data_IF_020528182795
#
_entry.id   IF_020528182795
#
_cell.length_a   1.000
_cell.length_b   1.000
_cell.length_c   1.000
_cell.angle_alpha   90.00
_cell.angle_beta   90.00
_cell.angle_gamma   90.00
#
_symmetry.space_group_name_H-M   'P 1'
#
loop_
_entity.id
_entity.type
_entity.pdbx_description
1 polymer ?
#
# COMPACT_ATOMS: atom_id res chain seq x y z
N UNK A 1 -3.60 9.68 -11.11
CA UNK A 1 -3.79 9.42 -9.43
C UNK A 1 -1.81 8.41 -9.40
N UNK A 2 -1.20 8.93 -8.15
CA UNK A 2 -0.04 8.17 -7.90
C UNK A 2 -0.39 7.32 -6.86
N UNK A 3 0.23 5.91 -7.28
CA UNK A 3 -0.09 4.79 -6.61
C UNK A 3 1.40 4.26 -5.28
N UNK A 4 0.74 3.83 -4.23
CA UNK A 4 2.15 3.51 -3.41
C UNK A 4 1.35 1.85 -3.14
N UNK A 5 2.35 1.47 -3.20
CA UNK A 5 2.26 -0.37 -2.32
C UNK A 5 2.82 -0.57 -1.24
N UNK A 6 2.40 -0.99 -0.01
CA UNK A 6 2.86 -0.64 1.47
C UNK A 6 2.81 -2.14 1.93
N UNK A 7 3.82 -2.85 2.53
CA UNK A 7 3.87 -4.35 3.68
C UNK A 7 4.57 -3.51 4.69
N UNK A 8 3.58 -3.74 5.43
CA UNK A 8 3.21 -3.28 7.14
C UNK A 8 4.11 -4.19 8.05
N UNK A 9 5.03 -3.79 8.87
CA UNK A 9 5.55 -4.70 9.86
C UNK A 9 5.01 -4.09 10.77
N UNK A 10 6.02 -4.63 12.27
CA UNK A 10 5.88 -3.83 13.38
C UNK A 10 7.12 -2.94 13.74
N UNK A 11 7.80 -3.06 12.74
CA UNK A 11 8.88 -1.79 12.88
C UNK A 11 9.28 -1.13 11.68
N UNK A 12 8.80 -1.39 10.61
CA UNK A 12 8.68 -0.64 9.40
C UNK A 12 7.81 -0.71 8.54
N UNK A 13 7.58 -0.06 7.63
CA UNK A 13 6.30 0.35 6.70
C UNK A 13 7.69 -0.14 5.26
N UNK A 14 7.20 -1.30 4.65
CA UNK A 14 8.10 -1.70 3.15
C UNK A 14 7.17 -0.84 2.14
N UNK A 15 7.54 0.16 1.23
CA UNK A 15 7.13 1.04 0.62
C UNK A 15 7.67 0.95 -0.67
N UNK A 16 6.79 0.78 -1.88
CA UNK A 16 7.21 0.38 -3.48
C UNK A 16 6.01 1.93 -3.93
N UNK A 17 6.89 3.28 -4.53
CA UNK A 17 6.32 4.33 -4.89
C UNK A 17 6.20 4.13 -6.24
N UNK A 18 6.30 3.08 -7.42
CA UNK A 18 6.20 2.86 -8.75
C UNK A 18 8.02 2.77 -8.97
N UNK A 19 8.51 3.46 -8.61
CA UNK A 19 9.89 3.52 -9.07
C UNK A 19 11.00 2.83 -8.47
N UNK A 20 10.76 2.43 -7.01
CA UNK A 20 12.07 2.10 -5.74
C UNK A 20 11.21 1.74 -4.65
N UNK A 21 12.10 1.23 -3.78
CA UNK A 21 11.66 0.70 -2.39
C UNK A 21 12.68 1.40 -1.64
N UNK A 22 11.64 1.77 -1.08
CA UNK A 22 11.89 2.68 0.39
C UNK A 22 11.02 2.05 1.19
N UNK A 23 12.45 2.51 2.91
CA UNK A 23 12.05 2.06 3.98
C UNK A 23 11.40 2.80 5.16
N UNK A 24 10.54 2.99 5.69
CA UNK A 24 10.10 4.20 7.03
C UNK A 24 9.65 3.58 8.40
N UNK A 25 10.01 4.03 9.03
CA UNK A 25 9.56 3.50 10.83
C UNK A 25 8.31 3.79 10.92
N UNK A 26 7.69 2.36 11.06
CA UNK A 26 6.14 2.11 11.42
C UNK A 26 5.88 3.06 13.09
N UNK A 27 5.67 4.02 12.96
CA UNK A 27 4.96 4.67 14.54
C UNK A 27 4.13 5.99 13.88
N UNK A 28 3.51 6.39 15.49
CA UNK A 28 2.28 6.97 15.68
C UNK A 28 2.80 8.38 14.77
N UNK A 29 1.70 8.67 13.76
CA UNK A 29 1.74 10.04 12.72
C UNK A 29 2.60 9.97 11.42
N UNK A 30 3.39 8.55 11.33
CA UNK A 30 4.11 8.54 10.57
C UNK A 30 5.02 9.46 9.71
N UNK A 31 5.64 10.11 10.46
CA UNK A 31 6.05 11.53 9.91
C UNK A 31 6.92 11.83 8.93
N UNK A 32 8.17 10.81 9.25
CA UNK A 32 8.78 10.53 8.17
C UNK A 32 7.91 10.12 6.67
N UNK A 33 7.48 9.44 6.27
CA UNK A 33 6.88 8.68 5.71
C UNK A 33 5.71 10.16 4.65
N UNK A 34 5.12 10.94 5.67
CA UNK A 34 4.60 12.30 5.76
C UNK A 34 5.15 13.29 4.51
N UNK A 35 6.62 13.15 5.26
CA UNK A 35 7.66 14.53 4.61
C UNK A 35 7.93 13.54 3.71
N UNK A 36 7.93 12.93 2.93
CA UNK A 36 8.54 11.76 1.66
C UNK A 36 7.55 12.31 0.58
N UNK A 37 5.96 11.91 1.23
CA UNK A 37 4.62 11.86 0.11
C UNK A 37 4.79 13.46 0.26
N UNK A 38 4.55 14.35 0.94
CA UNK A 38 4.42 15.84 0.27
C UNK A 38 5.06 16.26 -0.16
N UNK A 39 6.64 15.86 -0.68
CA UNK A 39 7.35 16.47 -1.60
C UNK A 39 7.12 15.61 -2.70
N UNK A 40 6.46 14.73 -3.09
CA UNK A 40 5.43 13.83 -4.27
C UNK A 40 4.61 13.88 -4.77
N UNK A 41 3.77 14.11 -4.06
CA UNK A 41 2.22 14.01 -4.51
C UNK A 41 1.78 15.05 -3.58
N UNK A 42 0.07 15.54 -3.96
CA UNK A 42 -0.67 15.68 -3.27
C UNK A 42 -1.32 14.96 -2.98
N UNK A 43 -1.97 14.80 -1.18
CA UNK A 43 -2.77 13.90 -0.98
C UNK A 43 -4.13 13.35 -1.48
N UNK A 44 -4.78 13.83 -2.36
CA UNK A 44 -5.63 13.99 -3.14
C UNK A 44 -5.48 13.08 -4.70
N UNK A 45 -4.36 13.12 -4.56
CA UNK A 45 -4.48 12.19 -5.77
C UNK A 45 -3.34 11.04 -5.83
N UNK A 46 -3.42 10.77 -4.47
CA UNK A 46 -2.15 9.95 -3.73
C UNK A 46 -3.13 8.40 -3.31
N UNK A 47 -3.22 7.52 -3.47
CA UNK A 47 -3.65 5.77 -3.46
C UNK A 47 -2.76 4.81 -2.79
N UNK A 48 -3.27 4.61 -1.94
CA UNK A 48 -2.35 3.68 -1.16
C UNK A 48 -2.84 2.26 -0.62
N UNK A 49 -2.30 1.02 -0.96
CA UNK A 49 -2.47 -0.14 -1.29
C UNK A 49 -1.76 -0.93 -0.40
N UNK A 50 -1.93 -1.43 0.87
CA UNK A 50 -1.69 -2.47 1.73
C UNK A 50 -2.31 -3.70 2.04
N UNK A 51 -1.86 -4.62 2.92
CA UNK A 51 -2.38 -5.88 3.63
C UNK A 51 -2.16 -5.35 5.33
N UNK A 52 -3.52 -5.34 5.64
CA UNK A 52 -3.41 -5.32 7.03
C UNK A 52 -2.75 -6.44 8.03
N UNK A 53 -1.62 -6.14 8.86
CA UNK A 53 -0.64 -6.93 9.56
C UNK A 53 -1.10 -6.29 11.23
N UNK A 54 -2.29 -7.48 11.62
CA UNK A 54 -2.67 -7.14 13.36
C UNK A 54 -2.91 -5.67 13.39
N UNK A 55 -2.41 -5.23 14.62
CA UNK A 55 -2.70 -3.89 14.96
C UNK A 55 -1.83 -3.30 14.58
N UNK A 56 -0.46 -3.53 13.65
CA UNK A 56 0.81 -3.13 13.20
C UNK A 56 -0.07 -1.64 12.07
N UNK A 57 -1.52 -2.09 11.38
CA UNK A 57 -1.41 -0.76 10.50
C UNK A 57 -2.21 -0.13 10.97
N UNK A 58 -2.51 0.03 12.18
CA UNK A 58 -3.06 0.94 13.12
C UNK A 58 -2.81 2.04 12.62
N UNK A 59 -1.53 2.31 12.84
CA UNK A 59 -1.10 4.04 12.52
C UNK A 59 -1.07 4.33 10.72
N UNK A 60 -0.63 3.42 9.85
CA UNK A 60 -0.97 3.58 8.78
C UNK A 60 -2.46 4.17 8.53
N UNK A 61 -3.71 3.36 9.14
CA UNK A 61 -5.01 3.38 8.47
C UNK A 61 -5.18 4.53 9.11
N UNK A 62 -4.59 5.06 10.43
CA UNK A 62 -5.27 6.28 10.65
C UNK A 62 -4.48 7.71 9.97
N UNK A 63 -3.29 7.24 9.86
CA UNK A 63 -2.87 8.00 8.87
C UNK A 63 -3.29 8.55 7.34
N UNK A 64 -3.91 7.48 7.00
CA UNK A 64 -4.44 7.76 5.59
C UNK A 64 -5.91 8.63 5.98
N UNK A 65 -6.62 8.43 7.23
CA UNK A 65 -8.14 8.41 7.30
C UNK A 65 -7.64 9.98 7.58
N UNK A 66 -6.72 10.58 8.71
CA UNK A 66 -6.50 11.95 9.37
C UNK A 66 -5.80 12.24 8.26
N UNK A 67 -5.13 11.94 7.31
CA UNK A 67 -5.02 12.89 5.85
C UNK A 67 -5.82 12.52 4.55
N UNK A 68 -7.09 12.61 4.37
CA UNK A 68 -7.76 11.83 3.54
C UNK A 68 -7.35 11.36 2.38
N UNK A 69 -6.67 10.72 2.57
CA UNK A 69 -5.77 9.18 1.32
C UNK A 69 -6.61 8.17 1.26
N UNK A 70 -6.90 8.56 -0.14
CA UNK A 70 -7.64 7.00 -0.45
C UNK A 70 -6.22 5.80 -0.39
N UNK A 71 -7.58 4.73 0.83
CA UNK A 71 -6.46 3.80 0.61
C UNK A 71 -7.40 2.17 0.70
N UNK A 72 -6.43 1.80 -0.30
CA UNK A 72 -7.08 -0.04 -0.57
C UNK A 72 -6.84 -1.14 0.43
N UNK A 73 -7.25 -1.56 1.48
CA UNK A 73 -6.45 -2.69 2.51
C UNK A 73 -6.93 -3.92 1.32
N UNK A 74 -5.92 -4.75 1.02
CA UNK A 74 -5.94 -5.76 0.63
C UNK A 74 -6.03 -7.44 1.41
N UNK A 75 -7.13 -8.26 1.25
CA UNK A 75 -7.18 -9.01 2.37
C UNK A 75 -5.77 -9.83 2.00
N UNK A 76 -5.38 -10.50 2.76
CA UNK A 76 -4.36 -11.81 2.90
C UNK A 76 -5.19 -12.98 1.84
N UNK A 77 -6.07 -13.20 2.08
CA UNK A 77 -6.57 -14.31 1.50
C UNK A 77 -6.81 -14.33 -0.12
N UNK A 78 -6.86 -13.24 -0.45
CA UNK A 78 -7.27 -12.31 -1.80
C UNK A 78 -6.06 -12.15 -2.45
N UNK A 79 -5.51 -11.86 -1.73
CA UNK A 79 -3.63 -11.42 -2.64
C UNK A 79 -3.11 -12.71 -2.54
N UNK A 80 -3.35 -13.92 -1.99
CA UNK A 80 -2.63 -15.31 -2.56
C UNK A 80 -3.01 -15.89 -3.78
N UNK A 81 -4.04 -15.60 -3.97
CA UNK A 81 -4.71 -15.65 -5.19
C UNK A 81 -4.25 -15.00 -6.58
N UNK A 82 -4.27 -13.45 -6.23
CA UNK A 82 -3.62 -12.97 -7.07
C UNK A 82 -2.25 -12.94 -7.41
N UNK A 83 -1.22 -13.46 -6.77
CA UNK A 83 0.03 -13.27 -6.53
C UNK A 83 0.13 -14.96 -7.39
N UNK A 84 -0.76 -15.91 -7.19
CA UNK A 84 -0.90 -17.36 -7.97
C UNK A 84 -1.13 -17.27 -9.35
N UNK A 85 -1.78 -16.15 -9.52
CA UNK A 85 -2.62 -15.62 -10.83
C UNK A 85 -1.29 -15.24 -11.28
N UNK A 86 -0.56 -14.36 -11.00
CA UNK A 86 0.84 -13.72 -11.23
C UNK A 86 1.85 -14.99 -11.81
N UNK A 87 1.92 -16.02 -11.35
CA UNK A 87 3.03 -17.07 -11.05
C UNK A 87 4.01 -16.72 -10.62
N UNK A 88 4.21 -15.80 -9.06
CA UNK A 88 4.88 -16.43 -8.18
C UNK A 88 4.29 -17.21 -7.28
N UNK A 89 5.01 -18.52 -6.56
CA UNK A 89 4.64 -19.16 -5.89
C UNK A 89 5.52 -18.93 -4.51
N UNK A 90 4.68 -19.41 -3.25
CA UNK A 90 5.51 -20.12 -1.88
C UNK A 90 6.45 -18.52 -1.46
N UNK A 91 6.38 -18.56 0.15
CA UNK A 91 5.46 -19.14 1.41
C UNK A 91 5.02 -18.32 2.33
N UNK A 92 3.86 -18.19 2.94
CA UNK A 92 3.25 -17.77 3.44
C UNK A 92 3.87 -16.86 4.59
N UNK A 93 3.72 -15.85 4.93
CA UNK A 93 3.41 -14.65 5.88
C UNK A 93 3.48 -13.26 5.37
N UNK A 94 4.41 -12.64 4.38
CA UNK A 94 4.68 -11.61 3.89
C UNK A 94 4.03 -11.43 2.14
N UNK A 95 3.30 -10.24 1.91
CA UNK A 95 2.85 -10.02 0.33
C UNK A 95 4.22 -8.48 0.37
N UNK A 96 4.67 -8.69 -0.26
CA UNK A 96 5.89 -7.64 -0.94
C UNK A 96 5.13 -6.12 -1.45
N UNK A 97 5.57 -5.13 -1.53
CA UNK A 97 5.45 -3.95 -1.60
C UNK A 97 5.07 -3.76 -2.73
N UNK A 98 5.53 -4.51 -3.54
CA UNK A 98 5.44 -3.87 -5.29
C UNK A 98 4.56 -4.74 -5.72
N UNK A 99 4.13 -6.10 -5.29
CA UNK A 99 2.85 -6.85 -5.27
C UNK A 99 1.76 -5.57 -5.30
N UNK A 100 2.03 -5.25 -4.14
CA UNK A 100 0.28 -4.37 -3.35
C UNK A 100 0.27 -3.12 -4.22
N UNK A 101 1.45 -2.68 -5.05
CA UNK A 101 1.21 -1.64 -6.45
C UNK A 101 0.57 -2.23 -7.01
N UNK A 102 1.17 -3.29 -7.63
CA UNK A 102 0.48 -3.94 -9.14
C UNK A 102 -1.36 -3.94 -8.79
N UNK A 103 -2.13 -3.70 -7.86
CA UNK A 103 -3.38 -3.66 -7.83
C UNK A 103 -3.53 -2.26 -8.53
N UNK A 104 -3.02 -1.75 -8.71
CA UNK A 104 -3.28 -0.07 -9.38
C UNK A 104 -3.51 -0.71 -10.74
N UNK A 105 -3.39 -1.25 -11.38
CA UNK A 105 -4.36 -1.57 -12.15
C UNK A 105 -5.49 -2.30 -12.45
N UNK A 106 -6.19 -3.08 -11.61
CA UNK A 106 -7.38 -3.47 -11.12
C UNK A 106 -8.40 -2.50 -11.06
N UNK A 107 -7.59 -1.29 -10.18
CA UNK A 107 -8.38 -0.19 -9.79
C UNK A 107 -8.50 1.00 -10.63
N UNK A 108 -7.56 0.92 -11.87
CA UNK A 108 -7.77 1.89 -12.87
C UNK A 108 -8.78 0.81 -13.76
N UNK A 109 -8.70 -0.34 -13.99
CA UNK A 109 -9.68 -1.16 -15.27
C UNK A 109 -11.07 -0.94 -14.66
N UNK A 110 -11.42 -1.03 -13.32
CA UNK A 110 -12.75 -0.22 -12.40
C UNK A 110 -13.21 0.97 -12.89
N UNK A 111 -12.35 1.47 -12.52
CA UNK A 111 -12.73 3.16 -13.13
C UNK A 111 -12.94 2.99 -14.78
N UNK A 112 -12.29 2.45 -15.56
CA UNK A 112 -12.35 2.46 -16.73
C UNK A 112 -13.55 1.99 -17.64
N UNK A 113 -14.47 0.93 -16.43
CA UNK A 113 -15.33 0.04 -17.08
C UNK A 113 -17.02 1.05 -16.12
N UNK A 114 -16.63 1.83 -15.86
CA UNK A 114 -17.95 2.25 -15.36
C UNK A 114 -18.31 4.02 -16.47
N UNK A 115 -17.88 3.96 -17.17
CA UNK A 115 -18.02 5.12 -18.10
C UNK A 115 -18.91 4.27 -19.17
#
# INVERSE_FOLDING_TARGET
MYYIGIDVSKKDLSVFDGKKDLKFINKEGLKSFKKYLKKKVNFSDLVITFEPTGVYSLYLKEFCAKNSIKAYIVNPKKSHNFTRALGKRSKTDKIDARILYQFHKLIDLKVSSSR
#
